data_IF_078484923595
#
_entry.id   IF_078484923595
#
_cell.length_a   1.000
_cell.length_b   1.000
_cell.length_c   1.000
_cell.angle_alpha   90.00
_cell.angle_beta   90.00
_cell.angle_gamma   90.00
#
_symmetry.space_group_name_H-M   'P 1'
#
loop_
_entity.id
_entity.type
_entity.pdbx_description
1 polymer ?
#
# COMPACT_ATOMS: atom_id res chain seq x y z
N UNK A 1 14.42 7.14 60.38
CA UNK A 1 13.45 6.70 58.87
C UNK A 1 14.09 6.58 57.90
N UNK A 2 13.24 5.32 57.27
CA UNK A 2 13.87 4.78 56.12
C UNK A 2 12.73 4.89 54.78
N UNK A 3 12.72 5.77 53.96
CA UNK A 3 12.24 6.30 52.77
C UNK A 3 12.33 5.42 51.76
N UNK A 4 11.84 4.71 51.57
CA UNK A 4 12.13 3.72 50.12
C UNK A 4 11.62 4.32 48.79
N UNK A 5 12.36 5.00 48.16
CA UNK A 5 11.87 5.33 47.00
C UNK A 5 11.62 4.17 45.87
N UNK A 6 10.33 3.70 45.76
CA UNK A 6 10.27 3.12 44.74
C UNK A 6 10.34 3.15 43.46
N UNK A 7 11.52 2.87 42.28
CA UNK A 7 11.21 3.38 41.47
C UNK A 7 9.94 2.53 40.16
N UNK A 8 8.88 3.03 39.94
CA UNK A 8 8.16 2.79 39.12
C UNK A 8 8.76 2.72 37.75
N UNK A 9 8.96 1.71 37.45
CA UNK A 9 9.53 1.74 35.33
C UNK A 9 8.38 1.54 34.53
N UNK A 10 8.04 2.52 34.12
CA UNK A 10 6.24 2.41 33.42
C UNK A 10 7.24 1.93 31.95
N UNK A 11 7.26 0.46 31.87
CA UNK A 11 7.12 -0.89 31.09
C UNK A 11 6.24 -0.21 29.91
N UNK A 12 6.39 1.09 29.19
CA UNK A 12 5.35 0.99 28.01
C UNK A 12 5.49 -0.70 27.24
N UNK A 13 4.95 -1.17 26.98
CA UNK A 13 4.36 -2.00 26.07
C UNK A 13 4.20 -1.51 24.63
N UNK A 14 4.52 -0.74 24.44
CA UNK A 14 4.51 -0.73 22.62
C UNK A 14 4.62 -1.99 21.79
N UNK A 15 3.46 -2.63 22.04
CA UNK A 15 3.08 -3.79 20.94
C UNK A 15 2.94 -3.31 19.35
N UNK A 16 4.22 -2.71 19.08
CA UNK A 16 4.54 -2.56 17.28
C UNK A 16 4.68 -4.26 16.68
N UNK A 17 3.43 -5.01 16.51
CA UNK A 17 3.64 -6.07 15.92
C UNK A 17 3.92 -5.37 14.53
N UNK A 18 4.93 -5.73 14.34
CA UNK A 18 5.26 -5.35 12.47
C UNK A 18 5.61 -6.61 12.68
N UNK A 19 4.00 -6.79 12.11
CA UNK A 19 3.85 -8.28 11.16
C UNK A 19 4.63 -7.73 10.07
N UNK A 20 5.86 -8.98 9.64
CA UNK A 20 6.46 -8.83 8.54
C UNK A 20 5.12 -9.05 7.32
N UNK A 21 4.97 -8.53 6.69
CA UNK A 21 4.10 -8.48 5.37
C UNK A 21 5.02 -9.00 4.38
N UNK A 22 4.97 -9.72 4.05
CA UNK A 22 5.55 -10.60 2.98
C UNK A 22 4.37 -10.31 1.69
N UNK A 23 4.60 -8.66 1.41
CA UNK A 23 3.15 -8.04 0.84
C UNK A 23 2.84 -6.91 1.28
N UNK A 24 2.33 -6.30 -0.06
CA UNK A 24 2.10 -4.84 -0.10
C UNK A 24 0.74 -4.31 1.47
N UNK A 25 0.54 -3.85 1.91
CA UNK A 25 -0.46 -3.51 3.17
C UNK A 25 -1.71 -2.75 2.21
N UNK A 26 -1.48 -2.13 1.55
CA UNK A 26 -2.23 -0.99 0.92
C UNK A 26 -3.50 -1.89 -0.09
N UNK A 27 -3.83 -2.98 0.18
CA UNK A 27 -4.71 -3.88 -0.78
C UNK A 27 -6.69 -3.18 -0.20
N UNK A 28 -6.91 -3.01 0.78
CA UNK A 28 -8.20 -2.86 0.95
C UNK A 28 -7.89 -1.01 1.45
N UNK A 29 -6.82 -0.32 1.11
CA UNK A 29 -6.90 1.07 1.78
C UNK A 29 -7.44 1.86 0.70
N UNK A 30 -8.18 2.57 1.09
CA UNK A 30 -8.06 3.94 0.34
C UNK A 30 -7.37 5.19 0.09
N UNK A 31 -7.89 5.83 -1.20
CA UNK A 31 -6.73 6.72 -1.87
C UNK A 31 -5.80 7.77 -0.58
N UNK A 32 -6.30 7.75 0.21
CA UNK A 32 -5.96 8.69 1.52
C UNK A 32 -5.02 8.28 2.33
N UNK A 33 -4.70 6.43 2.59
CA UNK A 33 -4.08 5.92 3.00
C UNK A 33 -2.71 6.09 2.07
N UNK A 34 -3.46 5.75 0.44
CA UNK A 34 -1.97 6.12 -0.28
C UNK A 34 -1.37 6.68 0.06
N UNK A 35 -1.89 7.77 -0.44
CA UNK A 35 -1.17 9.06 0.07
C UNK A 35 -0.01 9.53 1.40
N UNK A 36 -0.56 8.57 2.62
CA UNK A 36 0.45 8.95 3.95
C UNK A 36 0.96 7.84 3.11
N UNK A 37 0.84 6.45 2.89
CA UNK A 37 2.29 5.33 2.53
C UNK A 37 3.62 5.55 1.70
N UNK A 38 4.49 5.05 2.40
CA UNK A 38 5.42 5.21 1.60
C UNK A 38 5.96 4.63 0.65
N UNK A 39 6.58 5.22 -0.20
CA UNK A 39 7.03 4.70 -2.16
C UNK A 39 6.55 3.14 -2.13
N UNK A 40 7.70 2.22 -1.52
CA UNK A 40 7.98 1.12 -1.42
C UNK A 40 7.00 0.51 -1.36
N UNK A 41 6.23 0.40 -0.26
CA UNK A 41 4.53 0.02 0.50
C UNK A 41 3.58 -0.18 -1.02
N UNK A 42 3.69 1.04 -1.60
CA UNK A 42 2.50 1.61 -2.36
C UNK A 42 3.37 0.74 -3.87
N UNK A 43 4.35 0.62 -4.29
CA UNK A 43 4.93 -0.22 -5.25
C UNK A 43 4.90 -1.60 -5.12
N UNK A 44 5.09 -1.99 -4.13
CA UNK A 44 4.65 -3.62 -3.54
C UNK A 44 3.41 -3.80 -3.48
N UNK A 45 2.80 -3.40 -2.87
CA UNK A 45 1.31 -3.43 -3.28
C UNK A 45 0.65 -3.15 -4.70
N UNK A 46 1.21 -2.96 -5.33
CA UNK A 46 0.78 -2.23 -6.60
C UNK A 46 1.60 -3.71 -7.41
N UNK A 47 2.85 -4.01 -7.62
CA UNK A 47 3.00 -5.52 -8.40
C UNK A 47 2.52 -6.22 -7.67
N UNK A 48 2.04 -6.68 -6.51
CA UNK A 48 1.14 -7.67 -6.12
C UNK A 48 -0.40 -8.52 -6.69
N UNK A 49 -0.57 -6.78 -7.30
CA UNK A 49 -2.17 -6.29 -7.48
C UNK A 49 -2.00 -6.30 -9.24
N UNK A 50 -0.66 -6.12 -9.59
CA UNK A 50 -0.70 -5.86 -11.42
C UNK A 50 -0.05 -7.87 -11.59
N UNK A 51 0.33 -8.34 -10.75
CA UNK A 51 0.72 -9.89 -10.87
C UNK A 51 -0.78 -10.79 -11.06
N UNK A 52 -1.39 -10.56 -9.52
CA UNK A 52 -2.38 -11.38 -10.00
C UNK A 52 -3.58 -11.06 -10.81
N UNK A 53 -3.81 -9.74 -10.76
CA UNK A 53 -5.06 -9.31 -12.53
C UNK A 53 -4.37 -9.16 -13.64
N UNK A 54 -3.28 -9.43 -13.74
CA UNK A 54 -2.86 -9.39 -15.37
C UNK A 54 -2.33 -11.05 -15.52
N UNK A 55 -2.49 -12.00 -14.06
CA UNK A 55 -1.93 -13.29 -14.44
C UNK A 55 -0.37 -13.31 -14.89
N UNK A 56 0.71 -12.50 -14.12
CA UNK A 56 1.41 -12.17 -14.58
C UNK A 56 2.43 -13.14 -14.00
N UNK A 57 3.38 -14.23 -14.31
CA UNK A 57 4.78 -14.89 -13.44
C UNK A 57 5.90 -14.39 -13.47
N UNK A 58 6.41 -13.44 -14.32
CA UNK A 58 7.71 -13.24 -14.80
C UNK A 58 8.07 -11.65 -14.35
N UNK A 59 8.73 -11.45 -13.20
CA UNK A 59 8.71 -10.28 -12.06
C UNK A 59 9.11 -9.00 -13.55
N UNK A 60 10.17 -9.52 -14.17
CA UNK A 60 10.74 -8.64 -14.99
C UNK A 60 9.11 -8.25 -16.36
N UNK A 61 8.14 -8.47 -16.20
CA UNK A 61 6.98 -8.00 -16.78
C UNK A 61 5.90 -7.38 -15.93
N UNK A 62 6.41 -7.59 -14.74
CA UNK A 62 4.97 -7.10 -13.60
C UNK A 62 5.75 -5.76 -13.25
N UNK A 63 7.37 -5.76 -13.01
CA UNK A 63 7.79 -4.31 -12.99
C UNK A 63 7.33 -2.87 -13.62
N UNK A 64 7.34 -3.12 -14.94
CA UNK A 64 6.87 -2.23 -15.82
C UNK A 64 5.31 -1.57 -15.66
N UNK A 65 5.12 -2.43 -15.92
CA UNK A 65 3.49 -2.39 -15.50
C UNK A 65 2.97 -1.85 -13.97
N UNK A 66 3.24 -2.95 -13.05
CA UNK A 66 3.32 -1.85 -11.60
C UNK A 66 4.08 -0.88 -11.49
N UNK A 67 5.00 0.11 -12.04
CA UNK A 67 5.27 1.67 -12.23
C UNK A 67 4.41 2.16 -12.51
N UNK A 68 3.81 1.70 -13.58
CA UNK A 68 2.76 2.47 -15.03
C UNK A 68 1.09 2.80 -13.98
N UNK A 69 0.71 1.82 -13.35
CA UNK A 69 -0.34 1.63 -12.68
C UNK A 69 -0.14 2.37 -11.44
N UNK A 70 0.96 2.37 -10.96
CA UNK A 70 1.13 3.65 -9.83
C UNK A 70 1.42 4.69 -9.98
N UNK A 71 1.93 5.25 -11.00
CA UNK A 71 2.05 6.59 -11.83
C UNK A 71 0.49 7.05 -11.61
N UNK A 72 -0.27 6.29 -12.42
CA UNK A 72 -2.02 6.88 -12.62
C UNK A 72 -2.18 6.71 -11.33
N UNK A 73 -2.37 5.68 -10.17
CA UNK A 73 -3.01 6.16 -8.47
C UNK A 73 -2.40 7.36 -8.64
N UNK A 74 -1.23 7.61 -8.31
CA UNK A 74 -0.57 9.02 -7.94
C UNK A 74 -1.27 10.25 -8.70
N UNK A 75 -1.66 10.05 -9.41
CA UNK A 75 -2.18 10.91 -10.68
C UNK A 75 -3.57 11.51 -10.10
N UNK A 76 -4.55 10.18 -9.75
CA UNK A 76 -5.92 9.98 -8.80
C UNK A 76 -5.84 10.68 -7.71
N UNK A 77 -4.91 9.86 -6.99
CA UNK A 77 -4.82 10.01 -5.42
C UNK A 77 -4.94 11.74 -5.28
N UNK A 78 -4.61 12.68 -6.06
CA UNK A 78 -4.68 13.91 -5.70
C UNK A 78 -5.84 14.75 -6.34
N UNK A 79 -6.74 14.06 -6.64
CA UNK A 79 -8.03 14.42 -6.87
C UNK A 79 -8.74 14.47 -5.39
N UNK A 80 -9.06 15.41 -4.45
CA UNK A 80 -10.05 15.03 -3.36
C UNK A 80 -11.05 14.93 -3.23
N UNK A 81 -11.72 14.59 -4.25
CA UNK A 81 -12.89 13.97 -3.97
C UNK A 81 -13.29 12.19 -4.51
N UNK A 82 -12.03 11.64 -4.44
CA UNK A 82 -11.54 10.46 -5.05
C UNK A 82 -10.96 10.05 -3.58
N UNK A 83 -10.80 10.37 -2.85
CA UNK A 83 -9.78 10.42 -1.47
C UNK A 83 -10.30 9.12 -0.48
N UNK A 84 -11.81 8.48 -0.48
CA UNK A 84 -12.28 7.87 -0.15
C UNK A 84 -12.33 6.54 -0.75
N UNK A 85 -11.91 6.30 -2.46
CA UNK A 85 -12.07 5.23 -3.81
C UNK A 85 -10.91 4.14 -2.65
N UNK A 86 -10.94 2.37 -3.19
CA UNK A 86 -10.08 1.85 -2.70
C UNK A 86 -9.04 2.06 -3.79
N UNK A 87 -8.07 1.70 -2.87
CA UNK A 87 -6.80 1.04 -3.83
C UNK A 87 -7.03 0.19 -5.39
N UNK A 88 -7.57 -0.57 -4.70
CA UNK A 88 -7.41 -1.75 -5.69
C UNK A 88 -8.61 -1.66 -6.81
N UNK A 89 -9.54 -0.78 -6.61
CA UNK A 89 -10.29 -0.52 -7.24
C UNK A 89 -10.14 0.63 -8.63
N UNK A 90 -9.03 1.43 -7.51
CA UNK A 90 -8.60 2.49 -8.60
C UNK A 90 -7.13 1.72 -9.20
N UNK A 91 -6.60 1.15 -9.20
CA UNK A 91 -5.56 0.08 -9.80
C UNK A 91 -5.73 -0.37 -10.96
N UNK A 92 -7.30 -1.14 -10.75
CA UNK A 92 -8.28 -1.94 -11.77
C UNK A 92 -8.51 -1.35 -13.15
N UNK A 93 -8.95 0.00 -12.86
CA UNK A 93 -9.28 1.47 -13.42
C UNK A 93 -8.08 1.83 -14.15
N UNK A 94 -6.91 1.70 -13.67
CA UNK A 94 -6.02 2.24 -14.29
C UNK A 94 -5.54 1.29 -14.88
N UNK A 95 -5.03 0.27 -14.85
CA UNK A 95 -4.66 -0.50 -15.96
C UNK A 95 -6.06 -0.75 -16.90
N UNK A 96 -7.56 -0.58 -17.19
CA UNK A 96 -8.16 -0.22 -18.02
C UNK A 96 -7.28 0.81 -18.84
N UNK A 97 -7.58 1.73 -18.40
CA UNK A 97 -6.54 3.21 -18.66
C UNK A 97 -6.04 2.95 -19.29
N UNK A 98 -4.46 2.04 -18.82
CA UNK A 98 -3.34 1.52 -19.60
C UNK A 98 -3.52 0.66 -20.75
N UNK A 99 -4.66 0.16 -20.48
CA UNK A 99 -4.75 -0.85 -21.73
C UNK A 99 -4.30 -2.25 -21.23
N UNK A 100 -4.06 -2.26 -20.50
CA UNK A 100 -3.58 -3.68 -19.87
C UNK A 100 -5.21 -4.90 -19.86
N UNK A 101 -6.04 -4.32 -19.68
CA UNK A 101 -7.36 -5.70 -19.52
C UNK A 101 -7.74 -5.55 -20.55
N UNK A 102 -8.47 -6.79 -21.13
CA UNK A 102 -9.14 -6.58 -22.93
C UNK A 102 -10.52 -6.09 -22.48
N UNK A 103 -10.69 -5.30 -23.25
CA UNK A 103 -12.38 -4.72 -23.81
C UNK A 103 -13.40 -5.47 -23.42
#
# INVERSE_FOLDING_TARGET
MKIVISLVLAVACANASAEVTVGGTLHGSSLREWHAASPANQLITIADIVEKVLNLRDPLAVAPKARAVQSCINRVSNNFKLRSQMVTDTAVACMAELGYLPR
#
